data_IF_590640128552
#
_entry.id   IF_590640128552
#
_cell.length_a   1.000
_cell.length_b   1.000
_cell.length_c   1.000
_cell.angle_alpha   90.00
_cell.angle_beta   90.00
_cell.angle_gamma   90.00
#
_symmetry.space_group_name_H-M   'P 1'
#
loop_
_entity.id
_entity.type
_entity.pdbx_description
1 polymer ?
#
# COMPACT_ATOMS: atom_id res chain seq x y z
N UNK A 1 -1.50 -8.16 -1.84
CA UNK A 1 -1.35 -8.55 -0.56
C UNK A 1 -0.93 -10.21 -1.11
N UNK A 2 -1.67 -10.59 -2.05
CA UNK A 2 -0.91 -12.30 -2.12
C UNK A 2 0.11 -12.74 -2.26
N UNK A 3 0.37 -11.61 -3.32
CA UNK A 3 1.62 -11.69 -4.45
C UNK A 3 3.07 -12.06 -3.59
N UNK A 4 3.17 -10.91 -2.64
CA UNK A 4 4.70 -10.66 -1.85
C UNK A 4 4.25 -11.84 -1.43
N UNK A 5 3.17 -12.21 -0.50
CA UNK A 5 3.12 -13.53 0.68
C UNK A 5 3.78 -14.52 0.11
N UNK A 6 3.18 -14.82 -1.23
CA UNK A 6 3.57 -15.89 -2.02
C UNK A 6 4.87 -16.03 -2.37
N UNK A 7 5.48 -15.17 -2.85
CA UNK A 7 6.60 -14.92 -2.83
C UNK A 7 7.79 -15.26 -1.92
N UNK A 8 7.85 -14.41 -0.14
CA UNK A 8 8.53 -15.12 0.17
C UNK A 8 8.20 -16.31 0.82
N UNK A 9 7.01 -17.01 0.88
CA UNK A 9 6.79 -18.27 1.14
C UNK A 9 7.29 -19.34 0.32
N UNK A 10 7.07 -18.69 -1.29
CA UNK A 10 7.87 -19.45 -2.46
C UNK A 10 9.53 -19.73 -2.15
N UNK A 11 10.12 -18.79 -1.76
CA UNK A 11 11.40 -18.09 -1.53
C UNK A 11 11.49 -19.21 -0.34
N UNK A 12 11.17 -19.47 0.69
CA UNK A 12 11.00 -20.23 1.70
C UNK A 12 11.44 -21.75 1.49
N UNK A 13 10.56 -22.04 0.09
CA UNK A 13 10.86 -23.70 -0.08
C UNK A 13 11.23 -23.50 -0.57
N UNK A 14 12.35 -22.70 -1.63
CA UNK A 14 13.24 -22.87 -2.66
C UNK A 14 14.49 -22.74 -1.67
N UNK A 15 14.18 -22.18 -0.42
CA UNK A 15 15.38 -22.28 0.09
C UNK A 15 15.59 -23.39 0.47
N UNK A 16 14.78 -24.63 0.95
CA UNK A 16 14.64 -26.03 1.56
C UNK A 16 15.17 -26.59 0.25
N UNK A 17 14.72 -26.85 -0.74
CA UNK A 17 14.73 -27.19 -2.16
C UNK A 17 16.28 -27.23 -2.40
N UNK A 18 16.86 -26.22 -2.49
CA UNK A 18 18.31 -25.54 -2.70
C UNK A 18 19.18 -26.47 -1.87
N UNK A 19 18.82 -26.25 -0.70
CA UNK A 19 19.83 -27.43 0.08
C UNK A 19 19.61 -28.81 0.14
N UNK A 20 18.52 -29.46 -0.58
CA UNK A 20 18.86 -30.69 -1.02
C UNK A 20 19.81 -30.81 -2.25
N UNK A 21 19.59 -30.01 -3.25
CA UNK A 21 20.56 -29.34 -4.55
C UNK A 21 22.07 -29.25 -4.36
N UNK A 22 22.27 -28.39 -3.25
CA UNK A 22 23.61 -28.05 -2.77
C UNK A 22 24.54 -29.28 -1.89
N UNK A 23 23.49 -30.00 -1.81
CA UNK A 23 24.35 -31.17 -0.52
C UNK A 23 25.51 -31.95 -1.33
N UNK A 24 25.59 -31.99 -2.58
CA UNK A 24 26.53 -33.17 -3.37
C UNK A 24 28.20 -31.95 -3.08
N UNK A 25 28.02 -30.98 -3.12
CA UNK A 25 29.44 -30.29 -3.47
C UNK A 25 30.17 -29.90 -1.97
N UNK A 26 29.13 -30.08 -0.91
CA UNK A 26 30.14 -30.27 0.21
C UNK A 26 31.08 -31.30 0.64
N UNK A 27 31.95 -30.53 1.41
CA UNK A 27 33.70 -31.58 1.46
C UNK A 27 33.18 -32.74 3.00
N UNK A 28 33.91 -33.18 2.64
CA UNK A 28 33.64 -34.76 3.60
C UNK A 28 33.61 -34.90 5.14
N UNK A 29 34.53 -33.95 5.43
CA UNK A 29 35.40 -33.70 7.07
C UNK A 29 34.46 -33.18 7.88
N UNK A 30 33.37 -32.20 7.52
CA UNK A 30 32.21 -31.99 8.25
C UNK A 30 31.75 -32.91 9.46
N UNK A 31 31.57 -32.66 10.55
CA UNK A 31 31.14 -33.74 11.79
C UNK A 31 29.21 -34.41 11.11
N UNK A 32 29.13 -35.56 10.88
CA UNK A 32 27.91 -36.18 10.51
C UNK A 32 27.09 -35.79 11.24
N UNK A 33 27.70 -35.83 12.63
CA UNK A 33 26.68 -36.64 13.99
C UNK A 33 25.46 -35.63 14.43
N UNK A 34 25.56 -34.02 14.13
CA UNK A 34 24.88 -33.15 14.45
C UNK A 34 23.73 -33.35 14.01
N UNK A 35 22.95 -34.08 15.03
CA UNK A 35 21.69 -33.12 15.21
C UNK A 35 20.83 -33.46 14.49
N UNK A 36 20.53 -34.84 13.50
CA UNK A 36 19.47 -35.10 12.70
C UNK A 36 17.99 -35.08 13.85
N UNK A 37 18.11 -35.68 14.49
CA UNK A 37 16.68 -35.93 15.57
C UNK A 37 16.36 -34.19 16.27
N UNK A 38 17.22 -33.31 16.44
CA UNK A 38 17.28 -32.08 17.01
C UNK A 38 16.45 -31.09 15.90
N UNK A 39 16.97 -31.60 14.41
CA UNK A 39 16.45 -30.43 13.17
C UNK A 39 14.87 -30.82 12.99
N UNK A 40 14.67 -32.43 13.45
CA UNK A 40 13.05 -33.13 13.02
C UNK A 40 12.30 -32.62 14.21
N UNK A 41 12.59 -32.21 15.05
CA UNK A 41 12.09 -32.15 16.47
C UNK A 41 11.77 -30.39 16.45
N UNK A 42 13.06 -29.53 15.91
CA UNK A 42 12.43 -28.00 15.69
C UNK A 42 11.52 -27.96 14.70
N UNK A 43 11.80 -28.48 13.48
CA UNK A 43 11.49 -28.28 12.20
C UNK A 43 9.51 -28.71 12.61
N UNK A 44 9.16 -29.76 13.43
CA UNK A 44 8.11 -30.27 14.00
C UNK A 44 7.46 -29.61 14.96
N UNK A 45 7.97 -28.68 15.57
CA UNK A 45 7.49 -27.30 16.97
C UNK A 45 7.48 -25.91 15.76
N UNK A 46 8.23 -25.75 14.88
CA UNK A 46 7.97 -25.03 13.67
C UNK A 46 6.42 -24.82 12.79
N UNK A 47 6.53 -26.30 12.59
CA UNK A 47 5.30 -26.30 11.50
C UNK A 47 3.50 -26.39 12.55
N UNK A 48 3.87 -26.85 13.79
CA UNK A 48 2.97 -26.62 14.57
C UNK A 48 2.42 -25.17 15.11
N UNK A 49 3.35 -24.99 15.45
CA UNK A 49 3.24 -23.27 16.36
C UNK A 49 3.15 -22.18 15.21
N UNK A 50 3.75 -22.21 13.67
CA UNK A 50 3.81 -20.98 13.12
C UNK A 50 2.07 -21.10 12.42
N UNK A 51 1.95 -21.90 12.50
CA UNK A 51 0.45 -22.49 11.88
C UNK A 51 -0.82 -21.56 12.74
N UNK A 52 -0.32 -21.77 14.18
CA UNK A 52 -1.40 -20.69 15.02
C UNK A 52 -1.04 -19.51 15.43
N UNK A 53 -0.04 -19.44 14.97
CA UNK A 53 0.67 -17.72 15.22
C UNK A 53 0.15 -16.81 14.02
N UNK A 54 0.41 -17.55 12.70
CA UNK A 54 -0.21 -17.16 11.78
C UNK A 54 -1.77 -16.64 11.51
N UNK A 55 -2.43 -18.13 12.42
CA UNK A 55 -3.70 -17.56 12.35
C UNK A 55 -4.47 -16.30 13.56
N UNK A 56 -3.67 -16.70 14.77
CA UNK A 56 -3.72 -15.40 15.44
C UNK A 56 -3.41 -14.47 15.13
N UNK A 57 -2.49 -13.88 14.22
CA UNK A 57 -1.86 -12.88 13.53
C UNK A 57 -2.58 -12.34 12.58
N UNK A 58 -3.64 -13.20 11.54
CA UNK A 58 -4.76 -12.86 10.68
C UNK A 58 -6.14 -12.33 11.55
N UNK A 59 -6.30 -13.01 12.61
CA UNK A 59 -7.44 -12.49 13.49
C UNK A 59 -7.17 -11.63 13.83
N UNK A 60 -5.98 -11.06 14.60
CA UNK A 60 -5.77 -9.67 15.21
C UNK A 60 -5.71 -8.11 14.28
N UNK A 61 -5.37 -9.00 13.24
CA UNK A 61 -4.93 -7.60 12.33
C UNK A 61 -6.84 -7.46 11.60
N UNK A 62 -7.54 -8.51 11.31
CA UNK A 62 -8.86 -8.53 10.99
C UNK A 62 -9.36 -7.50 12.20
N UNK A 63 -9.41 -7.74 13.32
CA UNK A 63 -9.82 -7.21 14.79
C UNK A 63 -9.26 -5.53 14.75
N UNK A 64 -7.84 -4.85 14.32
CA UNK A 64 -7.98 -3.88 14.57
C UNK A 64 -8.15 -3.41 13.10
N UNK A 65 -8.33 -3.58 11.90
CA UNK A 65 -8.70 -3.41 10.95
C UNK A 65 -10.34 -2.57 10.96
N UNK A 66 -11.01 -3.61 11.76
CA UNK A 66 -12.17 -3.69 12.22
C UNK A 66 -12.59 -2.16 13.36
N UNK A 67 -12.13 -1.91 14.28
CA UNK A 67 -11.61 -1.77 15.44
C UNK A 67 -11.24 -0.22 14.38
N UNK A 68 -10.41 0.18 13.41
CA UNK A 68 -9.86 1.34 12.94
C UNK A 68 -11.22 1.73 12.29
N UNK A 69 -11.94 1.22 11.48
CA UNK A 69 -13.23 1.29 10.59
C UNK A 69 -14.21 1.78 11.60
N UNK A 70 -14.45 1.61 13.31
CA UNK A 70 -15.43 1.75 13.74
C UNK A 70 -15.09 2.71 14.30
N UNK A 71 -14.01 3.48 14.54
CA UNK A 71 -13.07 4.53 15.32
C UNK A 71 -13.00 5.26 14.29
N UNK A 72 -12.45 5.01 13.25
CA UNK A 72 -12.06 6.18 12.11
C UNK A 72 -12.99 5.80 11.07
N UNK A 73 -13.06 6.55 10.11
CA UNK A 73 -13.78 6.74 8.81
C UNK A 73 -13.05 5.83 7.93
N UNK A 74 -14.30 5.11 6.98
CA UNK A 74 -13.82 4.28 6.03
C UNK A 74 -12.91 4.38 4.84
N UNK A 75 -13.26 5.78 4.93
CA UNK A 75 -11.86 6.55 3.74
C UNK A 75 -10.32 6.78 4.10
N UNK A 76 -10.31 6.60 5.90
CA UNK A 76 -9.41 7.02 6.28
C UNK A 76 -8.42 5.29 6.76
N UNK A 77 -9.45 4.46 7.03
CA UNK A 77 -9.23 2.44 6.93
C UNK A 77 -8.47 2.14 5.39
N UNK A 78 -8.65 2.53 4.34
CA UNK A 78 -8.11 2.57 2.79
C UNK A 78 -6.55 2.56 3.12
N UNK A 79 -6.21 3.79 3.44
CA UNK A 79 -4.66 4.17 3.71
C UNK A 79 -4.08 2.95 4.71
N UNK A 80 -4.54 2.54 5.83
CA UNK A 80 -4.50 1.96 6.63
C UNK A 80 -4.19 0.43 6.05
N UNK A 81 -5.08 -0.37 5.53
CA UNK A 81 -5.25 -1.44 4.36
C UNK A 81 -3.92 -1.87 3.69
N UNK A 82 -3.20 -0.49 3.48
CA UNK A 82 -2.49 -0.18 2.49
C UNK A 82 -0.44 -0.89 3.27
N UNK A 83 -0.95 -1.20 4.37
CA UNK A 83 0.27 -1.56 5.27
C UNK A 83 1.02 -2.84 4.77
N UNK A 84 2.23 -2.54 4.43
CA UNK A 84 3.39 -3.82 4.08
C UNK A 84 3.62 -4.27 5.02
N UNK A 85 4.02 -3.56 6.01
CA UNK A 85 4.79 -4.20 7.08
C UNK A 85 3.92 -5.72 7.79
N UNK A 86 2.53 -5.20 8.02
CA UNK A 86 1.46 -6.58 8.23
C UNK A 86 1.76 -7.78 7.53
N UNK A 87 1.75 -7.35 5.97
CA UNK A 87 1.75 -8.53 5.04
C UNK A 87 3.11 -8.83 5.16
N UNK A 88 4.03 -8.59 5.33
CA UNK A 88 5.63 -9.16 5.30
C UNK A 88 5.56 -10.18 6.74
N UNK A 89 5.16 -9.67 7.64
CA UNK A 89 5.03 -10.72 8.82
C UNK A 89 4.16 -11.61 8.60
N UNK A 90 3.09 -11.89 7.94
CA UNK A 90 2.40 -12.65 8.03
C UNK A 90 2.87 -13.94 6.97
N UNK A 91 3.35 -13.51 5.89
CA UNK A 91 4.13 -14.21 4.50
C UNK A 91 5.68 -14.64 5.62
N UNK A 92 6.52 -14.35 6.08
CA UNK A 92 7.39 -14.97 6.93
C UNK A 92 7.03 -16.02 8.17
N UNK A 93 5.97 -16.19 8.72
CA UNK A 93 4.92 -16.97 9.13
C UNK A 93 4.49 -17.85 8.62
N UNK A 94 3.66 -17.77 7.25
CA UNK A 94 3.22 -18.81 6.54
C UNK A 94 4.66 -19.87 5.75
N UNK A 95 5.30 -18.86 5.12
CA UNK A 95 6.69 -19.80 4.97
C UNK A 95 7.33 -20.68 5.93
N UNK A 96 7.95 -19.68 6.64
CA UNK A 96 8.52 -20.51 8.28
C UNK A 96 7.77 -22.11 8.27
N UNK A 97 6.56 -22.44 8.07
CA UNK A 97 5.28 -23.26 8.41
C UNK A 97 5.74 -24.21 6.91
N UNK A 98 5.33 -23.19 5.72
CA UNK A 98 5.98 -24.18 3.93
C UNK A 98 7.70 -25.01 4.39
N UNK A 99 7.93 -23.99 5.03
CA UNK A 99 9.74 -24.36 4.83
C UNK A 99 9.88 -25.47 5.88
N UNK A 100 9.23 -25.47 6.98
CA UNK A 100 9.14 -26.58 8.37
C UNK A 100 8.34 -28.12 7.57
N UNK A 101 7.58 -27.43 6.62
CA UNK A 101 6.72 -28.66 5.87
C UNK A 101 7.64 -29.51 5.20
N UNK A 102 8.45 -28.86 4.04
CA UNK A 102 9.25 -29.51 3.29
C UNK A 102 10.27 -29.95 3.91
N UNK A 103 10.95 -29.55 4.97
CA UNK A 103 12.14 -29.69 5.53
C UNK A 103 11.71 -31.08 5.91
N UNK A 104 10.85 -31.31 6.76
CA UNK A 104 10.17 -32.27 7.25
C UNK A 104 9.79 -33.60 6.12
N UNK A 105 9.33 -33.33 5.32
CA UNK A 105 9.06 -34.40 3.95
C UNK A 105 10.35 -34.65 3.75
N UNK A 106 11.08 -33.44 3.29
CA UNK A 106 12.65 -34.03 2.76
C UNK A 106 13.77 -34.76 3.82
N UNK A 107 13.06 -34.27 4.92
CA UNK A 107 14.17 -35.29 6.14
C UNK A 107 13.68 -36.94 5.97
N UNK A 108 12.39 -37.15 6.32
CA UNK A 108 11.56 -38.58 6.50
C UNK A 108 11.91 -39.15 4.95
N UNK A 109 11.81 -38.83 4.17
CA UNK A 109 11.71 -39.44 2.88
C UNK A 109 13.81 -39.88 2.52
N UNK A 110 14.31 -39.33 3.41
CA UNK A 110 16.12 -39.58 2.86
C UNK A 110 16.56 -38.90 2.11
N UNK A 111 16.10 -37.61 1.66
CA UNK A 111 16.11 -37.03 0.63
C UNK A 111 17.71 -36.10 0.71
N UNK A 112 17.97 -35.69 2.11
CA UNK A 112 19.15 -34.73 2.66
C UNK A 112 20.39 -35.35 2.78
N UNK A 113 20.36 -37.14 2.93
CA UNK A 113 21.89 -37.37 3.17
C UNK A 113 22.68 -36.98 4.46
N UNK A 114 23.27 -37.03 4.61
CA UNK A 114 24.16 -36.76 6.32
C UNK A 114 24.41 -35.53 5.89
N UNK A 115 25.09 -34.75 4.57
CA UNK A 115 25.50 -33.72 4.42
C UNK A 115 24.27 -32.41 4.33
N UNK A 116 23.29 -32.62 3.95
CA UNK A 116 22.07 -32.01 3.44
C UNK A 116 21.13 -31.67 4.87
N UNK A 117 21.61 -32.66 5.96
CA UNK A 117 21.28 -32.54 7.23
C UNK A 117 21.64 -31.00 8.23
N UNK A 118 22.94 -31.50 8.12
CA UNK A 118 23.93 -29.97 8.40
C UNK A 118 23.53 -28.46 7.62
N UNK A 119 23.35 -28.60 6.72
CA UNK A 119 22.67 -27.21 5.76
C UNK A 119 21.25 -26.90 6.28
N UNK A 120 20.33 -27.54 6.51
CA UNK A 120 19.47 -27.77 6.80
C UNK A 120 19.38 -27.21 8.55
N UNK A 121 19.95 -28.02 8.96
CA UNK A 121 20.21 -27.29 10.33
C UNK A 121 20.72 -25.55 10.80
N UNK A 122 21.68 -25.37 9.67
CA UNK A 122 21.85 -23.84 9.84
C UNK A 122 21.19 -22.71 9.00
N UNK A 123 20.28 -23.36 8.21
CA UNK A 123 19.31 -22.86 7.94
C UNK A 123 18.22 -22.23 8.61
N UNK A 124 17.23 -23.76 9.46
CA UNK A 124 16.31 -23.56 10.56
C UNK A 124 17.03 -22.82 11.81
N UNK A 125 18.39 -22.61 11.82
CA UNK A 125 18.60 -21.70 12.78
C UNK A 125 18.16 -19.90 12.52
N UNK A 126 18.71 -20.04 11.37
CA UNK A 126 18.42 -18.54 10.62
C UNK A 126 16.88 -18.18 10.34
N UNK A 127 16.39 -19.28 10.14
CA UNK A 127 14.87 -19.08 10.05
C UNK A 127 13.92 -19.03 11.80
N UNK A 128 14.94 -19.43 12.65
CA UNK A 128 14.12 -19.31 13.96
C UNK A 128 14.53 -17.48 14.57
N UNK A 129 15.86 -17.38 14.43
CA UNK A 129 16.22 -15.76 14.09
C UNK A 129 15.10 -14.98 13.42
N UNK A 130 14.89 -15.25 12.22
CA UNK A 130 13.82 -14.57 11.23
C UNK A 130 12.55 -14.81 12.07
N UNK A 131 12.19 -15.73 12.22
CA UNK A 131 10.81 -15.93 13.64
C UNK A 131 10.83 -15.06 14.32
N UNK A 132 11.29 -15.08 15.43
CA UNK A 132 12.16 -14.16 16.71
C UNK A 132 11.87 -12.66 15.88
N UNK A 133 12.52 -12.26 15.60
CA UNK A 133 13.03 -10.70 15.10
C UNK A 133 11.27 -10.71 14.10
N UNK A 134 10.94 -11.39 13.60
CA UNK A 134 9.45 -10.64 12.67
C UNK A 134 8.31 -10.99 14.03
N UNK A 135 8.35 -11.74 15.01
CA UNK A 135 7.10 -11.72 15.85
C UNK A 135 7.46 -10.65 16.85
N UNK A 136 8.63 -9.96 17.03
CA UNK A 136 9.02 -8.82 18.27
C UNK A 136 8.14 -7.55 17.24
N UNK A 137 8.62 -7.57 15.88
CA UNK A 137 8.30 -6.44 15.32
C UNK A 137 6.70 -6.70 14.95
N UNK A 138 6.48 -7.78 14.89
CA UNK A 138 4.50 -7.78 14.56
C UNK A 138 3.95 -7.29 15.90
N UNK A 139 4.54 -7.64 17.36
CA UNK A 139 4.63 -6.99 18.54
C UNK A 139 4.28 -5.71 18.62
N UNK A 140 5.69 -5.23 18.52
CA UNK A 140 5.53 -3.20 18.51
C UNK A 140 4.62 -2.94 17.70
N UNK A 141 4.44 -3.46 16.14
CA UNK A 141 3.69 -2.70 15.14
C UNK A 141 2.14 -2.81 15.64
N UNK A 142 1.71 -4.23 16.15
CA UNK A 142 -0.03 -4.65 17.02
C UNK A 142 0.08 -3.50 17.90
N UNK A 143 0.91 -3.02 18.74
CA UNK A 143 0.97 -2.00 19.78
C UNK A 143 0.28 -0.93 19.07
N UNK A 144 0.68 -0.43 17.86
CA UNK A 144 0.00 1.06 17.40
C UNK A 144 -0.59 0.56 16.42
N UNK A 145 -1.21 -0.46 15.61
CA UNK A 145 -2.20 -0.75 14.54
C UNK A 145 -3.89 -0.42 15.23
N UNK A 146 -4.34 0.80 14.34
CA UNK A 146 -5.80 0.70 14.89
C UNK A 146 -5.64 1.87 15.66
N UNK A 147 -4.39 2.24 16.51
CA UNK A 147 -5.03 3.69 16.99
C UNK A 147 -4.73 4.77 16.13
N UNK A 148 -6.04 5.49 16.82
CA UNK A 148 -6.29 6.36 16.21
C UNK A 148 -5.67 7.64 15.28
N UNK A 149 -4.41 8.01 16.57
CA UNK A 149 -3.44 8.58 16.55
C UNK A 149 -2.56 8.84 15.21
N UNK A 150 -2.05 6.81 14.80
CA UNK A 150 -1.72 7.26 13.73
C UNK A 150 -1.88 6.71 12.78
N UNK A 151 -3.58 6.61 12.18
CA UNK A 151 -4.38 6.89 11.33
C UNK A 151 -4.29 8.94 10.97
N UNK A 152 -4.23 9.35 11.90
CA UNK A 152 -4.36 11.02 11.83
C UNK A 152 -3.50 11.07 11.20
N UNK A 153 -2.21 11.05 11.90
CA UNK A 153 -0.43 11.56 11.23
C UNK A 153 -0.49 10.81 9.75
N UNK A 154 -1.05 9.62 9.37
CA UNK A 154 -1.04 9.38 8.28
C UNK A 154 -1.72 10.06 7.42
N UNK A 155 -3.11 10.40 7.32
CA UNK A 155 -3.62 11.46 6.85
C UNK A 155 -3.54 12.69 6.81
N UNK A 156 -2.59 12.98 7.92
CA UNK A 156 -1.98 14.64 8.09
C UNK A 156 -1.12 14.35 7.19
N UNK A 157 0.34 13.57 7.05
CA UNK A 157 1.48 13.40 6.02
C UNK A 157 1.29 13.50 4.91
N UNK A 158 0.30 12.67 4.58
CA UNK A 158 -0.45 12.44 3.15
C UNK A 158 -1.08 13.84 2.60
N UNK A 159 -1.69 14.39 3.50
CA UNK A 159 -2.40 15.95 2.90
C UNK A 159 -1.02 17.05 2.54
N UNK A 160 -0.26 16.68 3.76
CA UNK A 160 0.61 17.98 3.44
C UNK A 160 1.32 17.61 2.46
N UNK A 161 1.85 16.22 2.29
CA UNK A 161 2.49 16.15 1.00
C UNK A 161 1.90 16.47 -0.27
N UNK A 162 0.83 15.98 -0.11
CA UNK A 162 -0.18 16.89 -1.73
C UNK A 162 -0.39 18.40 -1.41
N UNK A 163 -0.22 18.82 -0.49
CA UNK A 163 -0.05 20.28 -0.52
C UNK A 163 1.50 21.30 -0.81
N UNK A 164 1.84 20.57 -0.29
CA UNK A 164 3.51 21.39 -0.80
C UNK A 164 3.56 21.09 -1.78
N UNK A 165 3.30 20.10 -2.45
CA UNK A 165 3.60 19.52 -4.10
C UNK A 165 2.51 20.72 -5.24
N UNK A 166 1.21 20.80 -4.74
CA UNK A 166 0.54 22.08 -4.83
C UNK A 166 1.25 23.54 -4.57
N UNK A 167 1.62 23.37 -3.76
CA UNK A 167 2.62 24.98 -3.10
C UNK A 167 3.64 25.35 -4.01
N UNK A 168 4.38 24.63 -4.23
CA UNK A 168 5.85 24.11 -5.39
C UNK A 168 5.23 24.29 -6.77
N UNK A 169 4.71 23.74 -7.00
CA UNK A 169 4.02 23.50 -8.62
C UNK A 169 2.47 24.06 -8.83
N UNK A 170 2.22 25.37 -8.44
CA UNK A 170 0.81 25.79 -8.28
C UNK A 170 0.41 25.74 -10.17
N UNK A 171 -1.14 25.31 -10.17
CA UNK A 171 -1.58 24.97 -11.40
C UNK A 171 -1.59 24.01 -12.05
N UNK A 172 -0.59 22.99 -11.12
CA UNK A 172 0.31 21.62 -12.25
C UNK A 172 0.77 22.55 -12.52
N UNK A 173 1.76 23.50 -12.70
CA UNK A 173 3.28 24.44 -13.55
C UNK A 173 2.35 24.94 -14.58
N UNK A 174 0.79 24.64 -15.13
CA UNK A 174 0.45 26.11 -16.11
C UNK A 174 -0.10 27.56 -15.15
N UNK A 175 -0.57 28.57 -16.55
CA UNK A 175 -1.00 29.35 -15.86
C UNK A 175 -1.85 29.60 -15.57
N UNK A 176 -2.27 30.31 -14.26
CA UNK A 176 -3.87 30.70 -13.81
C UNK A 176 -5.11 30.67 -14.95
N UNK A 177 -6.02 30.19 -14.94
CA UNK A 177 -6.76 30.24 -15.82
C UNK A 177 -8.25 31.89 -15.22
N UNK A 178 -7.94 32.74 -15.18
CA UNK A 178 -9.09 33.91 -15.21
C UNK A 178 -10.13 33.62 -15.52
N UNK A 179 -11.43 34.24 -14.67
CA UNK A 179 -12.47 34.14 -15.22
C UNK A 179 -12.85 35.30 -15.80
N UNK A 180 -13.02 34.83 -17.06
CA UNK A 180 -13.78 35.41 -18.23
C UNK A 180 -12.50 35.69 -18.99
N UNK A 181 -11.60 34.52 -19.09
CA UNK A 181 -10.26 34.75 -20.24
C UNK A 181 -10.73 34.94 -21.90
N UNK A 182 -10.31 35.78 -22.44
CA UNK A 182 -11.07 35.47 -23.79
C UNK A 182 -10.86 34.32 -24.79
N UNK A 183 -10.09 33.82 -24.05
CA UNK A 183 -9.67 32.12 -25.46
C UNK A 183 -10.72 31.29 -24.69
N UNK A 184 -11.41 31.32 -23.65
CA UNK A 184 -12.35 30.32 -23.40
C UNK A 184 -13.11 30.56 -24.38
N UNK A 185 -13.46 31.64 -24.98
CA UNK A 185 -14.59 31.95 -26.64
C UNK A 185 -14.76 30.87 -27.07
N UNK A 186 -15.79 30.91 -27.93
CA UNK A 186 -15.71 29.85 -28.98
C UNK A 186 -15.36 30.08 -30.54
N UNK A 187 -14.79 29.18 -31.19
CA UNK A 187 -14.92 28.08 -30.99
C UNK A 187 -13.56 26.92 -29.76
N UNK A 188 -14.13 26.44 -28.99
CA UNK A 188 -13.42 25.78 -28.09
C UNK A 188 -14.20 24.03 -28.07
N UNK A 189 -13.52 23.48 -28.16
CA UNK A 189 -13.30 21.59 -27.82
C UNK A 189 -13.36 21.17 -26.92
N UNK A 190 -14.45 20.76 -26.15
CA UNK A 190 -14.52 20.30 -24.49
C UNK A 190 -14.30 19.12 -24.63
N UNK A 191 -13.09 18.62 -23.89
CA UNK A 191 -12.54 17.29 -23.45
C UNK A 191 -13.59 16.98 -22.54
N UNK A 192 -14.15 15.15 -22.66
CA UNK A 192 -14.78 14.55 -21.82
C UNK A 192 -14.46 13.67 -21.50
N UNK A 193 -15.26 12.54 -20.70
CA UNK A 193 -15.05 10.85 -20.35
C UNK A 193 -16.19 10.78 -20.46
N UNK A 194 -16.07 9.44 -20.38
CA UNK A 194 -17.64 8.64 -20.66
C UNK A 194 -17.65 8.18 -19.64
N UNK A 195 -16.77 8.11 -18.38
CA UNK A 195 -16.83 7.79 -16.80
C UNK A 195 -17.51 8.60 -15.79
N UNK A 196 -18.54 8.38 -14.72
CA UNK A 196 -19.09 8.94 -13.74
C UNK A 196 -17.80 9.02 -12.42
N UNK A 197 -16.67 9.52 -12.39
CA UNK A 197 -16.29 9.47 -11.18
C UNK A 197 -15.41 10.40 -10.27
N UNK A 198 -14.45 10.58 -9.73
CA UNK A 198 -13.67 11.93 -9.19
C UNK A 198 -12.10 11.76 -10.05
N UNK A 199 -11.74 13.08 -10.76
CA UNK A 199 -10.84 13.42 -11.03
C UNK A 199 -10.02 12.77 -9.59
N UNK A 200 -8.89 11.81 -10.21
CA UNK A 200 -7.75 11.27 -8.89
C UNK A 200 -6.44 11.96 -9.40
N UNK A 201 -6.55 12.26 -10.56
CA UNK A 201 -4.88 12.47 -11.14
C UNK A 201 -4.85 12.94 -12.15
N UNK A 202 -4.17 14.49 -12.67
CA UNK A 202 -4.10 15.00 -13.57
C UNK A 202 -2.35 14.94 -14.13
N UNK A 203 -2.47 14.62 -15.28
CA UNK A 203 -1.07 14.25 -15.79
C UNK A 203 -0.56 15.63 -16.86
N UNK A 204 -0.38 16.49 -15.83
CA UNK A 204 0.61 17.65 -16.48
C UNK A 204 1.26 18.06 -17.33
N UNK A 205 2.16 16.94 -17.37
CA UNK A 205 3.20 16.92 -18.13
C UNK A 205 2.94 16.10 -19.58
N UNK A 206 1.81 15.26 -19.99
CA UNK A 206 1.24 14.66 -20.77
C UNK A 206 0.03 15.75 -21.70
N UNK A 207 -0.10 16.71 -20.90
CA UNK A 207 -0.91 17.49 -21.19
C UNK A 207 0.30 18.98 -21.86
N UNK A 208 1.42 19.41 -21.43
CA UNK A 208 2.08 20.31 -21.58
C UNK A 208 2.55 19.78 -23.05
N UNK A 209 3.37 18.48 -23.18
CA UNK A 209 3.98 17.41 -24.34
C UNK A 209 2.47 17.89 -25.73
N UNK A 210 1.40 17.56 -25.07
CA UNK A 210 0.59 17.71 -26.15
C UNK A 210 0.41 18.74 -26.98
N UNK A 211 0.06 19.88 -25.42
CA UNK A 211 -0.07 21.54 -26.35
C UNK A 211 0.87 22.13 -27.12
N UNK A 212 2.43 21.40 -26.93
CA UNK A 212 3.52 21.88 -27.35
C UNK A 212 3.60 21.20 -29.06
N UNK A 213 3.17 19.86 -28.98
CA UNK A 213 3.29 19.16 -30.12
C UNK A 213 2.19 19.73 -31.35
N UNK A 214 0.74 20.28 -31.09
CA UNK A 214 0.08 20.70 -31.93
C UNK A 214 -0.11 22.09 -32.14
N UNK A 215 0.50 23.06 -30.96
CA UNK A 215 0.52 23.99 -30.97
C UNK A 215 -1.34 24.54 -30.59
N UNK A 216 -1.20 24.52 -29.29
CA UNK A 216 -2.73 24.61 -28.94
C UNK A 216 -2.63 24.90 -27.17
N UNK A 217 -3.97 25.70 -26.63
CA UNK A 217 -3.92 26.14 -25.08
C UNK A 217 -4.67 25.28 -24.69
N UNK A 218 -4.23 24.45 -23.63
CA UNK A 218 -5.41 23.30 -23.07
C UNK A 218 -5.98 23.94 -21.59
N UNK A 219 -7.14 24.17 -21.00
CA UNK A 219 -7.81 24.98 -20.28
C UNK A 219 -7.91 23.59 -19.48
N UNK A 220 -7.55 23.50 -18.46
CA UNK A 220 -8.03 22.50 -17.22
C UNK A 220 -8.96 23.32 -16.62
N UNK A 221 -10.42 22.54 -16.69
CA UNK A 221 -11.06 22.89 -15.83
C UNK A 221 -11.47 21.94 -14.71
N UNK A 222 -11.11 20.64 -14.77
CA UNK A 222 -11.43 19.58 -13.91
C UNK A 222 -10.28 19.09 -12.98
N UNK A 223 -9.69 19.69 -11.71
CA UNK A 223 -8.90 19.06 -10.76
C UNK A 223 -8.83 18.01 -9.81
N UNK A 224 -7.89 17.24 -9.80
CA UNK A 224 -8.39 16.23 -8.58
C UNK A 224 -9.59 16.43 -7.67
N UNK A 225 -10.03 15.77 -7.33
CA UNK A 225 -11.39 16.05 -6.20
C UNK A 225 -12.49 16.28 -6.90
N UNK A 226 -12.73 16.87 -7.58
CA UNK A 226 -13.60 17.12 -8.46
C UNK A 226 -14.38 16.22 -9.15
N UNK A 227 -16.02 16.08 -8.80
CA UNK A 227 -16.91 14.90 -9.11
C UNK A 227 -17.25 15.49 -11.07
N UNK A 228 -17.08 14.54 -11.98
CA UNK A 228 -17.52 14.44 -13.13
C UNK A 228 -18.29 13.31 -13.71
N UNK A 229 -18.71 13.35 -14.59
CA UNK A 229 -19.63 12.89 -15.82
C UNK A 229 -19.30 12.70 -16.77
N UNK A 230 -20.01 12.26 -17.99
CA UNK A 230 -19.98 12.18 -19.52
C UNK A 230 -20.48 13.23 -19.74
N UNK A 231 -20.61 14.55 -19.08
CA UNK A 231 -21.78 15.96 -20.16
C UNK A 231 -20.65 16.69 -19.00
N UNK A 232 -19.83 16.45 -18.15
CA UNK A 232 -18.96 17.51 -17.49
C UNK A 232 -17.34 17.72 -18.34
N UNK A 233 -17.04 18.72 -18.61
CA UNK A 233 -16.17 18.84 -19.47
C UNK A 233 -14.85 18.53 -18.21
N UNK A 234 -13.51 17.96 -18.49
CA UNK A 234 -12.12 18.00 -18.12
C UNK A 234 -11.62 18.90 -18.34
N UNK A 235 -11.53 18.97 -19.76
CA UNK A 235 -10.44 20.43 -20.32
C UNK A 235 -10.99 21.16 -21.60
N UNK A 236 -10.63 22.03 -21.98
CA UNK A 236 -11.34 23.15 -23.10
C UNK A 236 -9.82 22.67 -23.77
N UNK A 237 -9.87 22.71 -25.19
CA UNK A 237 -8.94 23.29 -26.54
C UNK A 237 -9.39 24.35 -27.12
N UNK A 238 -8.28 25.33 -27.02
CA UNK A 238 -8.38 26.53 -28.01
C UNK A 238 -8.42 25.77 -29.86
N UNK A 239 -9.23 25.95 -30.41
CA UNK A 239 -9.58 25.30 -31.94
C UNK A 239 -10.63 24.05 -32.10
N UNK A 240 -10.18 23.24 -32.98
CA UNK A 240 -10.97 22.05 -33.78
C UNK A 240 -9.86 20.94 -32.56
N UNK A 241 -10.60 19.97 -32.39
CA UNK A 241 -9.56 18.22 -32.22
C UNK A 241 -9.97 17.35 -32.68
N UNK A 242 -8.95 16.72 -33.41
CA UNK A 242 -9.59 15.12 -33.83
C UNK A 242 -9.63 14.43 -32.81
N UNK A 243 -10.28 13.22 -33.17
CA UNK A 243 -10.61 12.44 -32.60
C UNK A 243 -9.11 11.71 -31.37
N UNK A 244 -8.05 11.40 -32.34
CA UNK A 244 -6.73 10.82 -31.69
C UNK A 244 -6.60 11.79 -30.70
N UNK A 245 -6.15 13.34 -30.92
CA UNK A 245 -5.80 14.24 -30.26
C UNK A 245 -6.67 14.11 -28.39
N UNK A 246 -8.26 14.00 -29.22
CA UNK A 246 -9.18 14.09 -27.53
C UNK A 246 -8.76 13.00 -26.58
N UNK A 247 -8.65 12.01 -27.51
CA UNK A 247 -8.62 10.43 -26.87
C UNK A 247 -7.22 10.46 -26.14
N UNK A 248 -6.12 11.37 -26.14
CA UNK A 248 -4.88 11.34 -25.95
C UNK A 248 -4.66 12.52 -24.80
N UNK A 249 -5.77 13.26 -25.14
CA UNK A 249 -5.88 14.68 -23.74
C UNK A 249 -6.40 14.07 -22.67
N UNK A 250 -7.59 13.02 -23.27
CA UNK A 250 -8.46 12.65 -22.31
C UNK A 250 -8.19 11.55 -21.26
N UNK A 251 -6.96 10.75 -21.46
CA UNK A 251 -6.23 9.65 -20.98
C UNK A 251 -5.02 10.39 -20.27
N UNK A 252 -4.85 11.59 -20.23
CA UNK A 252 -4.41 12.66 -18.79
C UNK A 252 -5.06 12.63 -18.02
N UNK A 253 -6.06 12.30 -17.48
CA UNK A 253 -6.86 12.45 -16.23
C UNK A 253 -7.62 10.99 -16.10
N UNK A 254 -7.06 10.88 -15.07
CA UNK A 254 -7.54 9.27 -13.90
C UNK A 254 -8.60 9.93 -13.53
N UNK A 255 -9.65 8.83 -13.96
CA UNK A 255 -11.00 8.88 -13.17
C UNK A 255 -10.80 7.64 -12.01
N UNK A 256 -11.84 7.74 -11.12
CA UNK A 256 -12.11 6.66 -9.78
C UNK A 256 -12.88 6.97 -8.84
N UNK A 257 -14.10 5.93 -9.11
CA UNK A 257 -15.25 5.97 -7.86
C UNK A 257 -15.21 6.55 -6.94
N UNK A 258 -13.87 6.63 -6.67
CA UNK A 258 -13.14 7.32 -5.23
C UNK A 258 -12.59 8.27 -5.18
N UNK A 259 -12.32 9.93 -4.34
CA UNK A 259 -11.30 10.68 -3.96
C UNK A 259 -9.86 10.15 -3.98
N UNK A 260 -8.98 10.49 -4.41
CA UNK A 260 -7.15 9.57 -3.97
C UNK A 260 -6.97 11.04 -3.05
N UNK A 261 -5.91 10.57 -2.09
CA UNK A 261 -5.01 11.80 -1.28
C UNK A 261 -4.25 12.41 -2.29
N UNK A 262 -3.60 11.62 -3.47
CA UNK A 262 -2.10 12.35 -3.80
C UNK A 262 -2.27 13.55 -4.58
N UNK A 263 -3.29 14.02 -5.64
CA UNK A 263 -3.14 15.69 -5.51
C UNK A 263 -4.56 16.37 -5.40
N UNK A 264 -5.12 15.58 -3.66
CA UNK A 264 -6.27 16.48 -3.36
C UNK A 264 -6.12 16.92 -2.32
N UNK A 265 -5.26 17.74 -1.82
CA UNK A 265 -4.93 17.92 -0.19
C UNK A 265 -6.60 18.75 0.49
N UNK A 266 -7.52 19.23 -0.22
CA UNK A 266 -8.31 19.47 0.27
C UNK A 266 -9.23 17.67 1.03
N UNK A 267 -9.26 16.89 0.02
CA UNK A 267 -9.49 15.32 0.60
C UNK A 267 -8.96 14.63 2.06
N UNK A 268 -7.53 15.44 2.32
CA UNK A 268 -6.77 15.02 3.54
C UNK A 268 -7.63 15.44 4.33
N UNK A 269 -7.51 17.16 4.85
CA UNK A 269 -8.68 17.72 5.04
C UNK A 269 -9.88 17.80 5.52
N UNK A 270 -10.66 16.71 4.80
CA UNK A 270 -12.01 16.72 5.05
C UNK A 270 -12.08 15.59 5.61
N UNK A 271 -10.92 14.32 5.60
CA UNK A 271 -10.88 13.29 6.29
C UNK A 271 -10.62 13.59 7.43
N UNK A 272 -9.65 14.37 8.08
CA UNK A 272 -9.55 14.76 9.42
C UNK A 272 -10.58 15.49 9.89
N UNK A 273 -11.13 15.91 9.47
CA UNK A 273 -12.45 16.72 9.77
C UNK A 273 -13.83 15.62 9.84
N UNK A 274 -13.84 14.39 9.18
CA UNK A 274 -14.61 13.63 9.42
C UNK A 274 -14.30 12.59 10.74
N UNK A 275 -13.35 12.40 10.89
CA UNK A 275 -12.47 11.60 12.32
C UNK A 275 -13.17 13.04 13.22
N UNK A 276 -13.16 13.74 13.34
CA UNK A 276 -12.50 14.73 14.48
C UNK A 276 -14.53 14.59 14.88
N UNK A 277 -15.30 14.94 13.92
CA UNK A 277 -16.97 14.53 13.53
C UNK A 277 -17.57 13.31 14.33
N UNK A 278 -16.42 12.17 13.81
CA UNK A 278 -16.93 10.55 14.61
C UNK A 278 -16.69 10.64 15.91
N UNK A 279 -15.46 11.08 16.40
CA UNK A 279 -14.66 11.17 17.65
C UNK A 279 -15.98 11.96 18.63
N UNK A 280 -16.60 12.73 18.51
CA UNK A 280 -17.50 13.85 18.62
C UNK A 280 -18.76 12.80 18.52
N UNK A 281 -18.95 11.92 17.94
CA UNK A 281 -20.44 11.40 18.15
C UNK A 281 -20.98 10.40 19.16
N UNK A 282 -21.88 10.38 19.78
CA UNK A 282 -22.55 10.00 21.34
C UNK A 282 -21.95 8.60 21.41
N UNK A 283 -21.74 7.58 20.02
CA UNK A 283 -21.39 6.58 20.22
C UNK A 283 -19.87 6.61 20.64
N UNK A 284 -18.78 7.49 20.67
CA UNK A 284 -17.53 7.64 20.90
C UNK A 284 -17.27 8.51 21.86
N UNK A 285 -17.96 9.16 22.08
CA UNK A 285 -17.03 10.55 22.45
C UNK A 285 -16.05 10.62 23.42
N UNK A 286 -15.14 10.85 22.47
CA UNK A 286 -13.53 11.10 22.38
C UNK A 286 -13.40 12.54 21.73
N UNK A 287 -13.30 13.40 23.20
CA UNK A 287 -12.98 15.16 22.63
C UNK A 287 -11.61 14.97 22.62
N UNK A 288 -10.54 14.06 22.97
CA UNK A 288 -9.46 14.00 22.75
C UNK A 288 -8.85 14.16 21.49
N UNK A 289 -9.53 13.08 20.52
CA UNK A 289 -9.35 12.84 19.16
C UNK A 289 -9.74 13.98 18.40
N UNK A 290 -10.46 15.16 18.97
CA UNK A 290 -11.20 16.03 18.49
C UNK A 290 -10.49 17.43 18.61
N UNK A 291 -9.54 17.31 19.69
CA UNK A 291 -8.68 18.61 19.84
C UNK A 291 -6.87 18.42 19.32
N UNK A 292 -6.84 16.98 19.13
CA UNK A 292 -5.83 16.54 18.63
C UNK A 292 -5.84 16.50 16.55
N UNK A 293 -6.83 16.62 16.13
CA UNK A 293 -7.12 16.57 14.52
C UNK A 293 -7.42 18.02 14.66
N UNK A 294 -7.53 19.28 15.48
CA UNK A 294 -7.88 20.43 15.21
C UNK A 294 -6.12 21.21 15.09
N UNK A 295 -5.37 20.53 16.33
CA UNK A 295 -3.92 20.71 16.20
C UNK A 295 -3.35 20.21 14.77
N UNK A 296 -3.36 19.15 14.31
CA UNK A 296 -3.32 18.93 13.02
C UNK A 296 -3.53 19.26 11.62
N UNK A 297 -5.08 20.03 11.96
CA UNK A 297 -5.40 21.07 10.90
C UNK A 297 -4.75 22.44 10.82
N UNK A 298 -4.23 22.96 11.60
CA UNK A 298 -3.29 23.81 11.84
C UNK A 298 -2.11 23.58 11.45
N UNK A 299 -1.30 22.60 11.20
CA UNK A 299 -0.18 22.50 10.97
C UNK A 299 0.11 22.31 9.04
N UNK A 300 -1.25 21.46 8.52
CA UNK A 300 -1.22 21.19 7.37
C UNK A 300 -2.02 22.85 6.59
N UNK A 301 -2.70 23.54 7.48
CA UNK A 301 -3.13 25.12 7.13
C UNK A 301 -1.96 26.26 6.54
#
# INVERSE_FOLDING_TARGET
MWFRATLFSMAGVVTALLAVALSPYIPQELPTKIGADAVDKILGIIASSMLTVTTFSLSTMVSAYSAATTNVTPRATKLVMEDSTTQNVLATFVGSFLFSLVGIIALTTGAYGDRGRLILFVVTIGVIVLIIVTLLRWIDHLSRLGRVTETTERVERTTVEALTAWVETPNLGGHRLLEGDPRLGEPNAPIHQNEVGYVQHVDATLLSEIAEEFDFDIFIVAIAGKLVAPNTPLAWVNGEVHDNVYERIASAFTIGNVRSFDQDPRFGAAVLSEIASRALSPAINDPGTAIDVISRAIRVL
#
